data_IF_174211616202
#
_entry.id   IF_174211616202
#
_cell.length_a   1.000
_cell.length_b   1.000
_cell.length_c   1.000
_cell.angle_alpha   90.00
_cell.angle_beta   90.00
_cell.angle_gamma   90.00
#
_symmetry.space_group_name_H-M   'P 1'
#
loop_
_entity.id
_entity.type
_entity.pdbx_description
1 polymer ?
#
# COMPACT_ATOMS: atom_id res chain seq x y z
N UNK A 1 -4.57 3.44 23.76
CA UNK A 1 -4.57 2.59 22.43
C UNK A 1 -4.10 3.40 21.45
N UNK A 2 -3.55 2.60 20.12
CA UNK A 2 -2.96 3.31 19.23
C UNK A 2 -3.80 3.47 18.40
N UNK A 3 -4.04 4.22 17.10
CA UNK A 3 -5.11 3.90 16.61
C UNK A 3 -4.24 4.23 14.97
N UNK A 4 -4.77 3.30 14.06
CA UNK A 4 -4.26 2.90 12.64
C UNK A 4 -5.72 3.21 11.93
N UNK A 5 -5.35 3.31 10.76
CA UNK A 5 -6.74 3.55 9.52
C UNK A 5 -5.90 2.73 8.17
N UNK A 6 -7.21 1.98 8.13
CA UNK A 6 -7.32 1.04 6.51
C UNK A 6 -7.91 1.81 5.47
N UNK A 7 -7.26 2.03 4.67
CA UNK A 7 -7.94 2.40 3.44
C UNK A 7 -7.95 1.83 2.29
N UNK A 8 -8.43 1.16 1.48
CA UNK A 8 -8.51 0.50 0.38
C UNK A 8 -8.38 1.17 -0.95
N UNK A 9 -7.41 1.41 -2.09
CA UNK A 9 -7.42 2.23 -3.11
C UNK A 9 -8.11 1.61 -3.73
N UNK A 10 -8.94 0.51 -3.94
CA UNK A 10 -9.81 -0.08 -5.03
C UNK A 10 -10.98 -0.05 -4.27
N UNK A 11 -11.40 1.35 -4.73
CA UNK A 11 -12.88 1.92 -4.50
C UNK A 11 -14.29 1.54 -5.62
N UNK A 12 -14.21 0.56 -5.87
CA UNK A 12 -15.09 0.21 -7.43
C UNK A 12 -16.33 0.97 -6.94
N UNK A 13 -16.72 1.63 -6.00
CA UNK A 13 -18.26 2.59 -5.90
C UNK A 13 -17.74 4.06 -6.18
N UNK A 14 -16.29 4.34 -6.16
CA UNK A 14 -16.25 6.16 -6.52
C UNK A 14 -16.49 6.02 -7.91
N UNK A 15 -17.35 6.65 -8.42
CA UNK A 15 -17.51 7.01 -10.04
C UNK A 15 -16.60 7.37 -10.71
N UNK A 16 -15.35 7.77 -9.94
CA UNK A 16 -13.90 8.58 -10.89
C UNK A 16 -12.98 7.31 -11.08
N UNK A 17 -13.16 6.00 -10.29
CA UNK A 17 -12.32 5.21 -10.77
C UNK A 17 -11.87 4.40 -11.76
N UNK A 18 -10.86 4.90 -11.89
CA UNK A 18 -10.31 4.57 -13.73
C UNK A 18 -9.99 5.59 -14.28
N UNK A 19 -10.95 6.67 -13.82
CA UNK A 19 -10.14 7.99 -14.09
C UNK A 19 -8.89 8.47 -13.28
N UNK A 20 -7.62 8.20 -13.51
CA UNK A 20 -6.69 8.08 -12.50
C UNK A 20 -5.95 9.43 -11.84
N UNK A 21 -6.58 10.81 -12.45
CA UNK A 21 -5.69 11.97 -12.24
C UNK A 21 -7.27 12.19 -11.11
N UNK A 22 -8.25 12.19 -11.22
CA UNK A 22 -9.48 12.39 -10.73
C UNK A 22 -9.52 11.51 -9.67
N UNK A 23 -9.20 10.63 -9.49
CA UNK A 23 -9.33 9.17 -8.52
C UNK A 23 -8.04 9.53 -7.55
N UNK A 24 -6.72 9.65 -7.49
CA UNK A 24 -6.33 10.45 -7.12
C UNK A 24 -6.49 11.09 -6.31
N UNK A 25 -6.72 12.54 -6.79
CA UNK A 25 -7.04 13.14 -5.80
C UNK A 25 -8.31 13.21 -4.86
N UNK A 26 -9.22 12.47 -5.46
CA UNK A 26 -10.39 12.09 -4.37
C UNK A 26 -9.59 11.34 -3.31
N UNK A 27 -8.67 10.09 -3.76
CA UNK A 27 -7.95 9.58 -2.47
C UNK A 27 -7.83 10.03 -2.04
N UNK A 28 -6.91 11.36 -2.13
CA UNK A 28 -6.07 12.02 -1.55
C UNK A 28 -7.11 13.04 -0.22
N UNK A 29 -8.28 13.50 -1.09
CA UNK A 29 -9.16 14.20 -0.08
C UNK A 29 -9.22 13.23 1.25
N UNK A 30 -9.43 11.58 0.75
CA UNK A 30 -10.25 10.97 1.33
C UNK A 30 -9.13 11.00 2.51
N UNK A 31 -7.56 10.76 2.64
CA UNK A 31 -7.01 10.56 3.14
C UNK A 31 -6.78 11.79 4.05
N UNK A 32 -7.03 12.93 3.05
CA UNK A 32 -6.85 14.47 4.24
C UNK A 32 -7.55 14.36 5.34
N UNK A 33 -9.15 13.83 5.08
CA UNK A 33 -9.89 13.90 6.14
C UNK A 33 -10.02 12.95 7.36
N UNK A 34 -9.55 12.12 7.40
CA UNK A 34 -9.24 10.61 7.92
C UNK A 34 -7.57 11.35 8.85
N UNK A 35 -6.89 11.94 8.60
CA UNK A 35 -5.59 12.19 9.36
C UNK A 35 -5.57 13.97 9.31
N UNK A 36 -6.88 14.37 9.55
CA UNK A 36 -6.73 15.60 9.88
C UNK A 36 -8.31 15.84 11.14
N UNK A 37 -8.97 15.21 11.17
CA UNK A 37 -9.99 14.73 11.61
C UNK A 37 -10.42 14.31 12.90
N UNK A 38 -9.58 13.25 13.40
CA UNK A 38 -9.80 12.23 14.31
C UNK A 38 -8.57 12.02 15.01
N UNK A 39 -8.09 12.76 15.05
CA UNK A 39 -6.45 13.01 16.14
C UNK A 39 -5.42 12.30 15.61
N UNK A 40 -4.46 11.88 16.63
CA UNK A 40 -3.12 11.08 15.70
C UNK A 40 -3.76 9.71 15.29
N UNK A 41 -3.01 10.00 14.51
CA UNK A 41 -2.56 8.35 13.66
C UNK A 41 -1.34 7.91 13.34
N UNK A 42 -1.38 6.22 14.36
CA UNK A 42 -0.48 6.06 14.58
C UNK A 42 0.00 4.74 13.09
N UNK A 43 -0.51 4.40 12.32
CA UNK A 43 -0.44 3.55 11.28
C UNK A 43 -1.21 3.47 10.24
N UNK A 44 -0.92 3.69 8.82
CA UNK A 44 -1.85 4.04 7.56
C UNK A 44 -1.75 2.74 6.80
N UNK A 45 -2.39 1.79 6.37
CA UNK A 45 -2.94 0.71 5.85
C UNK A 45 -2.94 0.65 4.53
N UNK A 46 -2.70 0.14 3.55
CA UNK A 46 -3.07 -0.09 2.32
C UNK A 46 -2.61 -1.44 2.04
N UNK A 47 -3.49 -1.91 0.65
CA UNK A 47 -3.46 -2.93 0.32
C UNK A 47 -3.28 -2.57 -1.07
N UNK A 48 -2.72 -3.84 -1.68
CA UNK A 48 -2.57 -3.38 -3.26
C UNK A 48 -3.39 -3.69 -4.29
N UNK A 49 -4.46 -4.25 -3.96
CA UNK A 49 -5.68 -3.94 -4.49
C UNK A 49 -5.91 -2.88 -5.55
N UNK A 50 -6.32 -3.82 -6.89
CA UNK A 50 -6.01 -2.89 -7.97
C UNK A 50 -6.86 -3.64 -9.69
N UNK A 51 -8.47 -3.95 -8.97
CA UNK A 51 -8.74 -4.96 -9.78
C UNK A 51 -9.91 -3.18 -10.84
N UNK A 52 -10.37 -3.96 -12.00
CA UNK A 52 -11.08 -3.04 -12.73
C UNK A 52 -12.38 -2.52 -11.89
N UNK A 53 -12.42 -1.69 -12.08
CA UNK A 53 -13.66 -0.60 -12.00
C UNK A 53 -15.01 -1.00 -12.74
N UNK A 54 -16.04 -0.78 -12.75
CA UNK A 54 -17.31 -0.75 -12.93
C UNK A 54 -17.17 -0.28 -14.56
N UNK A 55 -16.36 0.43 -14.90
CA UNK A 55 -16.26 1.12 -16.29
C UNK A 55 -15.06 -0.08 -16.99
N UNK A 56 -14.74 -1.18 -16.42
CA UNK A 56 -13.91 -1.80 -16.87
C UNK A 56 -12.40 -1.54 -16.50
N UNK A 57 -12.27 0.03 -16.59
CA UNK A 57 -10.78 0.33 -16.80
C UNK A 57 -10.22 0.15 -14.94
N UNK A 58 -8.99 -0.12 -15.10
CA UNK A 58 -7.63 -0.22 -13.77
C UNK A 58 -7.39 1.42 -13.52
N UNK A 59 -7.28 1.38 -12.36
CA UNK A 59 -6.56 2.71 -12.00
C UNK A 59 -5.25 2.65 -11.80
N UNK A 60 -4.32 4.03 -12.34
CA UNK A 60 -2.98 4.13 -11.89
C UNK A 60 -3.11 4.89 -10.76
N UNK A 61 -2.48 4.42 -9.42
CA UNK A 61 -2.16 4.73 -8.26
C UNK A 61 -1.34 5.77 -7.86
N UNK A 62 -1.48 7.29 -7.64
CA UNK A 62 -0.45 8.12 -7.32
C UNK A 62 0.67 7.91 -6.07
N UNK A 63 1.20 6.60 -5.79
CA UNK A 63 1.55 6.14 -4.11
C UNK A 63 2.68 7.31 -3.94
N UNK A 64 3.53 8.15 -4.49
CA UNK A 64 4.20 9.17 -4.18
C UNK A 64 3.41 10.63 -3.47
N UNK A 65 2.69 11.09 -4.40
CA UNK A 65 1.41 11.79 -3.74
C UNK A 65 0.79 11.30 -2.42
N UNK A 66 0.27 9.75 -2.34
CA UNK A 66 -0.17 9.83 -1.32
C UNK A 66 0.69 9.34 -0.29
N UNK A 67 1.68 9.03 -0.16
CA UNK A 67 2.81 9.07 0.63
C UNK A 67 3.17 10.36 1.46
N UNK A 68 3.86 11.47 0.39
CA UNK A 68 3.81 12.65 0.80
C UNK A 68 2.32 13.52 1.39
N UNK A 69 1.45 12.94 1.54
CA UNK A 69 -0.11 13.31 2.25
C UNK A 69 -0.03 12.79 3.73
N UNK A 70 0.82 11.67 3.95
CA UNK A 70 0.42 10.76 4.81
C UNK A 70 1.91 11.63 6.10
N UNK A 71 2.70 11.93 5.25
CA UNK A 71 3.71 12.63 5.59
C UNK A 71 3.68 14.03 6.18
N UNK A 72 3.54 14.34 5.92
CA UNK A 72 2.89 15.81 6.06
C UNK A 72 1.77 15.60 7.27
N UNK A 73 0.95 15.73 6.97
CA UNK A 73 -0.58 15.07 7.85
C UNK A 73 -0.24 14.25 9.31
N UNK A 74 0.78 13.20 9.46
CA UNK A 74 1.02 12.59 10.42
C UNK A 74 2.64 11.76 10.02
N UNK A 75 3.54 12.79 10.35
CA UNK A 75 4.64 12.41 9.61
C UNK A 75 4.92 11.39 11.05
N UNK A 76 4.73 11.09 12.30
CA UNK A 76 4.61 9.78 12.81
C UNK A 76 4.21 8.59 12.55
N UNK A 77 3.17 8.35 11.49
CA UNK A 77 2.60 7.72 11.43
C UNK A 77 3.20 6.32 10.69
N UNK A 78 3.25 5.06 11.08
CA UNK A 78 3.81 3.83 9.94
C UNK A 78 3.21 3.90 8.11
N UNK A 79 3.93 3.98 7.17
CA UNK A 79 3.00 3.52 6.09
C UNK A 79 2.86 1.81 5.94
N UNK A 80 2.09 0.98 5.90
CA UNK A 80 2.34 -0.16 6.15
C UNK A 80 2.07 -0.71 4.76
N UNK A 81 2.51 -1.89 3.97
CA UNK A 81 1.88 -3.02 3.29
C UNK A 81 2.94 -1.98 1.85
N UNK A 82 1.60 -1.18 0.92
CA UNK A 82 2.45 -0.59 0.25
C UNK A 82 2.80 0.76 0.27
N UNK A 83 3.40 0.57 1.85
CA UNK A 83 4.01 2.47 2.08
C UNK A 83 5.48 1.54 2.29
N UNK A 84 6.58 2.28 2.94
CA UNK A 84 7.73 2.38 2.53
C UNK A 84 7.90 1.64 3.79
N UNK A 85 7.44 2.14 5.46
CA UNK A 85 8.34 2.03 6.60
C UNK A 85 7.92 0.24 6.77
N UNK A 86 7.29 -0.06 6.12
CA UNK A 86 6.65 -1.74 7.31
C UNK A 86 5.56 -3.25 5.86
N UNK A 87 7.01 -3.68 5.61
CA UNK A 87 6.05 -4.61 4.98
C UNK A 87 5.29 -5.73 5.50
N UNK A 88 4.19 -6.43 4.53
CA UNK A 88 3.71 -7.14 4.68
C UNK A 88 4.25 -8.95 5.26
N UNK A 89 4.42 -9.51 6.79
CA UNK A 89 4.65 -10.78 6.77
C UNK A 89 3.81 -11.84 6.52
N UNK A 90 3.56 -12.40 5.79
CA UNK A 90 2.33 -12.97 5.47
C UNK A 90 1.74 -13.35 4.10
N UNK A 91 0.90 -14.17 4.00
CA UNK A 91 0.43 -14.85 2.43
C UNK A 91 -1.55 -14.90 2.80
N UNK A 92 -2.08 -15.01 1.44
CA UNK A 92 -3.88 -15.23 1.70
C UNK A 92 -3.60 -16.36 2.11
N UNK A 93 -2.77 -17.37 2.54
CA UNK A 93 -3.21 -18.44 3.28
C UNK A 93 -3.10 -18.87 4.78
N UNK A 94 -2.83 -17.28 5.01
CA UNK A 94 -2.73 -17.04 6.72
C UNK A 94 -1.30 -18.30 7.33
N UNK A 95 -0.51 -18.12 6.40
CA UNK A 95 0.60 -19.28 6.80
C UNK A 95 2.18 -17.94 7.25
N UNK A 96 2.53 -18.49 8.09
CA UNK A 96 3.58 -17.52 8.83
C UNK A 96 4.70 -18.30 8.40
N UNK A 97 6.12 -17.91 8.20
CA UNK A 97 7.33 -18.57 8.48
C UNK A 97 8.20 -19.20 9.39
N UNK A 98 8.42 -20.19 9.86
CA UNK A 98 9.63 -20.12 10.98
C UNK A 98 10.50 -19.21 11.64
N UNK A 99 11.27 -18.69 10.50
CA UNK A 99 11.92 -17.39 10.51
C UNK A 99 11.79 -16.15 9.47
N UNK A 100 11.22 -15.24 10.10
CA UNK A 100 11.10 -13.77 9.75
C UNK A 100 12.32 -13.05 9.90
N UNK A 101 12.54 -11.86 8.73
CA UNK A 101 13.76 -10.90 8.76
C UNK A 101 12.87 -9.55 8.47
N UNK A 102 12.68 -8.77 8.92
CA UNK A 102 12.14 -7.38 9.17
C UNK A 102 13.27 -6.48 7.63
N UNK A 103 14.06 -6.75 7.05
CA UNK A 103 15.41 -6.32 6.22
C UNK A 103 14.50 -7.06 4.82
N UNK A 104 13.94 -5.75 3.88
CA UNK A 104 14.12 -6.06 2.67
C UNK A 104 15.13 -5.94 2.04
N UNK A 105 15.16 -6.57 0.65
CA UNK A 105 15.89 -6.50 -0.34
C UNK A 105 15.32 -5.46 -1.54
N UNK A 106 15.91 -4.00 -1.30
CA UNK A 106 15.89 -3.00 -2.73
C UNK A 106 16.27 -3.26 -3.64
N UNK A 107 15.34 -4.29 -4.62
CA UNK A 107 16.07 -4.79 -5.86
C UNK A 107 15.37 -3.81 -6.64
N UNK A 108 15.72 -3.30 -7.85
CA UNK A 108 15.32 -2.03 -8.62
C UNK A 108 14.36 -2.92 -9.06
N UNK A 109 12.78 -2.12 -9.03
CA UNK A 109 11.40 -2.49 -9.41
C UNK A 109 10.94 -3.81 -8.26
N UNK A 110 11.18 -4.03 -7.23
CA UNK A 110 10.54 -4.58 -5.95
C UNK A 110 9.75 -3.77 -5.51
N UNK A 111 10.54 -2.37 -5.31
CA UNK A 111 9.49 -1.53 -4.76
C UNK A 111 8.95 -0.44 -5.84
N UNK A 112 9.23 -0.50 -6.91
CA UNK A 112 8.44 0.29 -8.00
C UNK A 112 7.03 0.49 -7.88
N UNK A 113 6.86 1.76 -6.82
CA UNK A 113 5.47 2.61 -6.16
C UNK A 113 4.33 2.42 -7.69
N UNK A 114 4.14 1.09 -8.37
CA UNK A 114 3.38 1.24 -9.61
C UNK A 114 2.39 0.34 -9.75
N UNK A 115 1.24 -0.05 -10.03
CA UNK A 115 0.86 -0.90 -10.24
C UNK A 115 0.94 -1.94 -10.61
N UNK A 116 1.83 -2.06 -11.82
CA UNK A 116 2.29 -3.24 -12.59
C UNK A 116 3.45 -3.87 -11.94
N UNK A 117 4.36 -3.06 -11.07
CA UNK A 117 5.57 -3.95 -10.37
C UNK A 117 4.29 -4.36 -8.98
N UNK A 118 3.54 -3.67 -8.66
CA UNK A 118 2.46 -4.96 -7.50
C UNK A 118 1.92 -6.10 -8.23
N UNK A 119 1.54 -5.79 -9.48
CA UNK A 119 1.44 -7.09 -9.99
C UNK A 119 2.65 -8.07 -10.67
N UNK A 120 3.58 -7.85 -10.33
CA UNK A 120 5.37 -8.58 -10.79
C UNK A 120 5.37 -8.82 -9.27
N UNK A 121 5.29 -8.07 -8.19
CA UNK A 121 5.55 -8.95 -6.90
C UNK A 121 4.37 -9.89 -6.55
N UNK A 122 3.54 -9.65 -6.59
CA UNK A 122 2.52 -10.58 -6.68
C UNK A 122 2.45 -10.21 -4.73
N UNK A 123 1.69 -9.20 -4.68
CA UNK A 123 1.65 -9.04 -3.25
C UNK A 123 0.94 -9.57 -1.93
N UNK A 124 0.24 -10.45 -3.03
CA UNK A 124 -0.64 -11.53 -1.91
C UNK A 124 -0.35 -13.06 -2.73
N UNK A 125 1.02 -13.29 -3.44
CA UNK A 125 1.60 -14.63 -3.61
C UNK A 125 2.79 -14.51 -2.93
N UNK A 126 3.41 -16.21 -3.80
CA UNK A 126 4.66 -16.50 -3.15
C UNK A 126 5.84 -15.06 -2.92
N UNK A 127 5.48 -14.24 -3.83
CA UNK A 127 6.97 -13.19 -3.80
C UNK A 127 6.39 -12.10 -2.60
N UNK A 128 5.27 -12.41 -2.35
CA UNK A 128 5.10 -11.79 -0.82
C UNK A 128 6.16 -11.72 0.38
N UNK A 129 6.77 -13.02 0.28
CA UNK A 129 7.93 -13.56 0.82
C UNK A 129 9.66 -12.64 0.42
N UNK A 130 9.96 -11.48 -0.03
CA UNK A 130 10.95 -10.93 -0.23
C UNK A 130 11.54 -10.55 0.84
N UNK A 131 11.29 -10.59 2.01
CA UNK A 131 12.10 -10.49 3.70
C UNK A 131 12.78 -12.05 3.45
N UNK A 132 13.12 -12.95 3.01
CA UNK A 132 13.10 -14.25 3.23
C UNK A 132 14.94 -14.14 3.33
N UNK A 133 15.53 -14.64 4.11
CA UNK A 133 16.99 -14.61 4.01
C UNK A 133 17.88 -14.84 3.01
N UNK A 134 17.29 -16.38 2.09
CA UNK A 134 17.26 -16.60 0.89
C UNK A 134 17.43 -15.63 -0.44
N UNK A 135 16.42 -14.36 0.26
CA UNK A 135 16.68 -13.10 -1.17
C UNK A 135 17.90 -11.85 -0.88
N UNK A 136 18.15 -12.28 0.54
CA UNK A 136 19.25 -11.34 0.90
C UNK A 136 20.69 -11.71 0.86
N UNK A 137 21.40 -13.14 0.36
CA UNK A 137 21.65 -13.38 0.11
C UNK A 137 22.46 -13.54 -1.97
N UNK A 138 21.48 -13.14 -2.20
CA UNK A 138 21.85 -12.94 -3.63
C UNK A 138 21.65 -11.43 -3.88
#
# INVERSE_FOLDING_TARGET
MKFGVYLSPWDRNAECYGDSPKYNEFFIRQLTELLTNYGEVHEVWFDGANGEGPNGKKQVYDWDAFYKTIQRLQPKAVMAIMGDDVRWVGNEKGLGRETEWNATVLTPGIYARSAENNKRLGVFSKAADLGSRKMLEK
#
